data_IF_679215319352
#
_entry.id   IF_679215319352
#
_cell.length_a   1.000
_cell.length_b   1.000
_cell.length_c   1.000
_cell.angle_alpha   90.00
_cell.angle_beta   90.00
_cell.angle_gamma   90.00
#
_symmetry.space_group_name_H-M   'P 1'
#
loop_
_entity.id
_entity.type
_entity.pdbx_description
1 polymer ?
#
# COMPACT_ATOMS: atom_id res chain seq x y z
N UNK A 1 10.00 2.49 -7.76
CA UNK A 1 8.80 1.92 -7.85
C UNK A 1 9.04 0.36 -7.78
N UNK A 2 8.34 -0.51 -7.38
CA UNK A 2 8.49 -2.17 -7.21
C UNK A 2 8.66 -2.68 -8.49
N UNK A 3 10.07 -3.43 -7.97
CA UNK A 3 10.66 -4.53 -9.60
C UNK A 3 9.38 -5.58 -10.02
N UNK A 4 9.01 -5.87 -11.31
CA UNK A 4 8.00 -6.36 -11.88
C UNK A 4 8.39 -7.54 -10.91
N UNK A 5 6.96 -8.51 -10.28
CA UNK A 5 7.03 -9.40 -9.88
C UNK A 5 6.38 -11.20 -11.02
N UNK A 6 7.07 -12.08 -10.49
CA UNK A 6 6.45 -13.56 -11.67
C UNK A 6 5.29 -13.13 -11.08
N UNK A 7 4.46 -14.18 -11.85
CA UNK A 7 3.11 -14.32 -11.34
C UNK A 7 3.06 -15.70 -10.50
N UNK A 8 4.03 -16.39 -9.54
CA UNK A 8 4.07 -16.93 -8.31
C UNK A 8 3.74 -16.17 -7.42
N UNK A 9 4.93 -14.86 -7.12
CA UNK A 9 5.41 -14.43 -5.97
C UNK A 9 4.13 -13.31 -6.04
N UNK A 10 3.83 -12.76 -7.12
CA UNK A 10 2.00 -12.07 -7.48
C UNK A 10 0.79 -12.87 -6.32
N UNK A 11 0.99 -13.98 -7.14
CA UNK A 11 -0.34 -15.03 -6.61
C UNK A 11 -0.25 -14.77 -5.06
N UNK A 12 0.76 -15.37 -4.42
CA UNK A 12 0.84 -15.21 -2.99
C UNK A 12 0.97 -13.71 -2.42
N UNK A 13 1.13 -12.74 -2.76
CA UNK A 13 1.16 -11.81 -2.07
C UNK A 13 -0.20 -11.14 -2.52
N UNK A 14 -1.16 -11.38 -3.60
CA UNK A 14 -2.48 -11.21 -3.52
C UNK A 14 -3.28 -11.83 -2.35
N UNK A 15 -2.83 -13.01 -2.39
CA UNK A 15 -4.06 -14.34 -1.12
C UNK A 15 -3.49 -13.81 0.12
N UNK A 16 -2.89 -13.33 0.11
CA UNK A 16 -2.11 -12.55 1.35
C UNK A 16 -2.86 -11.26 2.08
N UNK A 17 -2.01 -10.32 1.32
CA UNK A 17 -2.50 -8.92 1.29
C UNK A 17 -3.72 -8.44 0.86
N UNK A 18 -4.73 -8.67 -0.07
CA UNK A 18 -5.88 -8.39 -0.55
C UNK A 18 -7.38 -8.27 0.41
N UNK A 19 -7.17 -9.64 1.42
CA UNK A 19 -7.84 -9.30 2.63
C UNK A 19 -7.49 -8.38 3.87
N UNK A 20 -6.34 -7.84 3.97
CA UNK A 20 -5.91 -6.65 4.64
C UNK A 20 -6.56 -5.44 3.97
N UNK A 21 -6.26 -5.45 2.74
CA UNK A 21 -6.52 -4.20 1.89
C UNK A 21 -8.36 -3.92 2.09
N UNK A 22 -8.72 -4.96 1.93
CA UNK A 22 -10.32 -5.20 1.63
C UNK A 22 -10.98 -5.17 3.20
N UNK A 23 -10.74 -5.74 3.87
CA UNK A 23 -11.08 -5.63 5.44
C UNK A 23 -10.62 -4.43 5.89
N UNK A 24 -9.54 -3.09 5.57
CA UNK A 24 -9.72 -2.21 6.76
C UNK A 24 -10.88 -1.22 6.26
N UNK A 25 -10.96 -0.55 7.59
CA UNK A 25 -12.17 0.61 7.73
C UNK A 25 -12.08 1.89 7.59
N UNK A 26 -10.47 2.22 7.63
CA UNK A 26 -10.20 3.29 7.18
C UNK A 26 -8.46 3.78 7.04
N UNK A 27 -8.23 4.43 6.58
CA UNK A 27 -6.50 4.88 6.57
C UNK A 27 -5.57 4.52 7.53
N UNK A 28 -5.74 4.73 8.47
CA UNK A 28 -5.31 4.02 9.90
C UNK A 28 -5.40 2.76 10.09
N UNK A 29 -6.81 2.45 9.58
CA UNK A 29 -6.62 0.80 10.05
C UNK A 29 -5.55 0.11 9.47
N UNK A 30 -6.00 0.78 7.76
CA UNK A 30 -4.92 -0.31 6.69
C UNK A 30 -3.45 0.06 7.38
N UNK A 31 -3.17 1.05 7.54
CA UNK A 31 -1.49 1.02 7.64
C UNK A 31 -1.31 0.31 8.66
N UNK A 32 -2.04 0.23 10.45
CA UNK A 32 -1.88 -0.32 11.47
C UNK A 32 -1.44 -1.98 11.19
N UNK A 33 -2.65 -2.69 10.18
CA UNK A 33 -2.73 -4.00 9.65
C UNK A 33 -1.56 -4.24 9.09
N UNK A 34 -1.55 -3.46 8.36
CA UNK A 34 -0.06 -3.68 7.14
C UNK A 34 1.14 -3.75 8.01
N UNK A 35 1.23 -2.33 9.25
CA UNK A 35 2.47 -2.72 9.87
C UNK A 35 2.51 -3.82 11.20
N UNK A 36 1.40 -4.23 11.34
CA UNK A 36 1.24 -5.88 12.34
C UNK A 36 2.05 -6.87 11.98
N UNK A 37 1.51 -7.00 10.42
CA UNK A 37 2.31 -7.71 9.10
C UNK A 37 3.86 -7.80 8.83
N UNK A 38 4.47 -6.60 9.32
CA UNK A 38 5.80 -6.21 8.63
C UNK A 38 5.45 -5.62 7.30
N UNK A 39 4.53 -4.77 7.40
CA UNK A 39 4.52 -3.78 6.03
C UNK A 39 4.44 -2.66 5.42
N UNK A 40 5.38 -1.56 5.19
CA UNK A 40 4.83 -0.13 5.41
C UNK A 40 4.19 -0.06 4.40
N UNK A 41 3.19 1.45 4.49
CA UNK A 41 2.30 1.71 2.97
C UNK A 41 2.98 3.41 2.91
N UNK A 42 3.23 3.92 1.47
CA UNK A 42 3.12 4.83 0.85
C UNK A 42 2.71 5.26 -0.07
N UNK A 43 2.74 6.62 -0.76
CA UNK A 43 2.12 6.67 -2.17
C UNK A 43 3.43 7.79 -2.88
N UNK A 44 3.68 7.25 -3.75
CA UNK A 44 4.63 7.58 -4.85
C UNK A 44 4.00 7.84 -6.13
N UNK A 45 4.38 8.95 -6.94
CA UNK A 45 3.92 9.33 -8.02
C UNK A 45 2.25 9.25 -8.13
N UNK A 46 1.19 9.08 -6.98
CA UNK A 46 -0.23 8.77 -7.20
C UNK A 46 0.14 7.18 -7.03
N UNK A 47 0.49 7.08 -6.93
CA UNK A 47 0.51 5.42 -6.63
C UNK A 47 0.53 4.78 -5.42
N UNK A 48 -0.57 3.98 -4.74
CA UNK A 48 -0.12 3.50 -3.46
C UNK A 48 0.67 2.21 -3.71
N UNK A 49 1.77 2.25 -2.64
CA UNK A 49 2.78 1.29 -2.62
C UNK A 49 3.12 0.17 -1.16
N UNK A 50 2.98 -0.62 -1.32
CA UNK A 50 3.46 -1.74 0.28
C UNK A 50 4.94 -2.00 -0.21
N UNK A 51 5.54 -1.17 0.91
CA UNK A 51 7.12 -1.84 1.29
C UNK A 51 6.78 -2.63 2.37
N UNK A 52 8.03 -3.24 2.27
CA UNK A 52 8.97 -4.36 3.61
C UNK A 52 9.08 -3.03 4.69
N UNK A 53 8.80 -3.52 6.10
CA UNK A 53 9.10 -2.51 6.86
C UNK A 53 10.28 -2.57 7.49
N UNK A 54 10.95 -3.81 7.29
CA UNK A 54 12.38 -3.85 7.78
C UNK A 54 13.47 -3.70 6.89
N UNK A 55 12.90 -3.21 5.20
CA UNK A 55 13.89 -2.78 4.83
C UNK A 55 13.23 -1.44 3.73
N UNK A 56 12.63 -0.91 4.09
CA UNK A 56 11.77 -0.26 3.61
C UNK A 56 11.74 -0.13 2.12
N UNK A 57 12.09 -1.55 1.27
CA UNK A 57 12.27 -1.95 -0.03
C UNK A 57 10.03 -1.86 -0.71
N UNK A 58 10.11 -1.36 -1.62
CA UNK A 58 8.54 -1.40 -2.60
C UNK A 58 8.81 -2.68 -2.89
N UNK A 59 7.52 -3.19 -2.11
CA UNK A 59 7.31 -4.65 -2.37
C UNK A 59 6.13 -4.50 -3.82
N UNK A 60 5.21 -4.31 -4.09
CA UNK A 60 4.36 -4.34 -4.50
C UNK A 60 3.47 -2.42 -4.66
N UNK A 61 2.00 -2.77 -5.42
CA UNK A 61 1.16 -1.86 -5.69
C UNK A 61 0.14 -2.08 -5.38
N UNK A 62 -0.77 -1.61 -4.74
CA UNK A 62 -2.44 -2.34 -5.11
C UNK A 62 -2.88 -2.24 -6.36
N UNK A 63 -2.25 -1.94 -7.14
CA UNK A 63 -2.97 -2.56 -8.79
C UNK A 63 -2.07 -3.73 -8.89
N UNK A 64 -1.16 -4.30 -8.51
CA UNK A 64 -0.98 -5.39 -8.50
C UNK A 64 -1.77 -6.94 -7.96
N UNK A 65 -1.67 -6.48 -7.18
CA UNK A 65 -3.03 -7.26 -6.11
C UNK A 65 -4.95 -6.59 -6.19
N UNK A 66 -4.96 -6.43 -7.20
CA UNK A 66 -6.40 -6.30 -7.65
C UNK A 66 -7.05 -5.00 -7.09
N UNK A 67 -6.85 -4.55 -5.75
CA UNK A 67 -7.33 -3.17 -4.87
C UNK A 67 -5.93 -2.16 -5.43
N UNK A 68 -6.77 -1.07 -6.25
CA UNK A 68 -5.73 -0.31 -6.78
C UNK A 68 -6.39 0.90 -5.71
N UNK A 69 -5.12 2.11 -5.87
CA UNK A 69 -5.67 3.12 -4.85
C UNK A 69 -7.23 3.53 -4.64
N UNK A 70 -7.70 3.82 -6.19
CA UNK A 70 -8.58 4.57 -6.28
C UNK A 70 -9.88 3.92 -6.16
N UNK A 71 -10.01 2.55 -5.74
CA UNK A 71 -11.12 1.48 -5.26
C UNK A 71 -10.77 1.79 -3.53
N UNK A 72 -9.93 2.10 -3.10
CA UNK A 72 -9.82 2.10 -1.37
C UNK A 72 -10.35 3.50 -1.38
N UNK A 73 -9.57 4.72 -2.49
CA UNK A 73 -9.97 5.62 -1.86
C UNK A 73 -11.82 6.13 -1.94
N UNK A 74 -12.38 5.09 -2.93
CA UNK A 74 -13.86 5.28 -3.04
C UNK A 74 -14.53 4.90 -1.89
N UNK A 75 -14.37 3.74 -0.78
CA UNK A 75 -14.79 3.38 0.24
C UNK A 75 -14.12 3.89 1.49
N UNK A 76 -12.73 4.46 1.76
CA UNK A 76 -12.28 4.78 2.65
C UNK A 76 -12.23 6.14 3.02
N UNK A 77 -12.78 6.67 1.70
CA UNK A 77 -12.42 8.48 1.52
C UNK A 77 -11.19 8.91 1.20
N UNK A 78 -10.79 10.07 0.65
CA UNK A 78 -9.24 10.43 0.04
C UNK A 78 -8.43 10.78 0.92
N UNK A 79 -6.90 9.44 0.95
CA UNK A 79 -6.14 9.55 1.93
C UNK A 79 -5.16 10.77 2.06
N UNK A 80 -5.63 11.68 3.64
CA UNK A 80 -4.84 12.38 3.90
C UNK A 80 -2.87 12.16 3.87
N UNK A 81 -2.69 13.06 3.16
CA UNK A 81 -0.77 12.77 3.07
C UNK A 81 -0.05 14.11 3.51
N UNK A 82 0.94 13.37 3.94
CA UNK A 82 2.15 14.40 4.02
C UNK A 82 3.28 13.97 2.64
N UNK A 83 3.70 15.17 1.85
CA UNK A 83 4.95 15.16 1.46
C UNK A 83 6.09 15.14 2.12
N UNK A 84 6.80 13.95 1.57
CA UNK A 84 8.06 13.88 1.66
C UNK A 84 9.15 14.80 0.84
N UNK A 85 10.66 15.13 1.77
CA UNK A 85 11.43 16.11 1.46
C UNK A 85 11.91 15.07 -0.55
N UNK A 86 11.41 16.29 -1.21
CA UNK A 86 11.90 15.45 -2.40
C UNK A 86 10.57 16.01 -3.34
N UNK A 87 9.48 15.91 -2.63
CA UNK A 87 7.87 15.53 -3.65
C UNK A 87 7.57 14.87 -4.11
N UNK A 88 8.37 13.32 -4.73
CA UNK A 88 7.84 12.60 -5.65
C UNK A 88 7.18 11.31 -4.40
N UNK A 89 7.29 11.06 -2.96
CA UNK A 89 6.62 10.44 -2.18
C UNK A 89 5.97 11.04 -1.19
N UNK A 90 5.01 10.60 -0.72
CA UNK A 90 4.09 11.08 0.24
C UNK A 90 3.70 9.70 1.71
N UNK A 91 3.47 10.07 2.58
CA UNK A 91 3.18 8.91 3.73
C UNK A 91 1.91 9.81 4.13
N UNK A 92 1.23 8.19 4.96
CA UNK A 92 -0.19 8.67 5.34
C UNK A 92 0.08 10.13 6.55
N UNK A 93 -0.58 10.88 6.24
CA UNK A 93 -1.20 11.70 7.28
C UNK A 93 -2.61 11.56 8.32
N UNK A 94 -1.91 10.78 9.41
CA UNK A 94 -3.09 10.06 10.27
C UNK A 94 -2.65 9.37 11.70
#
# INVERSE_FOLDING_TARGET
MPRPLDSETTALLRGFLTPILEAAASWADLRDRLACKGYGLEFRSGRMVILDAASEEPVCTGQHLGVPLRALATRLGRPTVKLCLGGASAVLNV
#
